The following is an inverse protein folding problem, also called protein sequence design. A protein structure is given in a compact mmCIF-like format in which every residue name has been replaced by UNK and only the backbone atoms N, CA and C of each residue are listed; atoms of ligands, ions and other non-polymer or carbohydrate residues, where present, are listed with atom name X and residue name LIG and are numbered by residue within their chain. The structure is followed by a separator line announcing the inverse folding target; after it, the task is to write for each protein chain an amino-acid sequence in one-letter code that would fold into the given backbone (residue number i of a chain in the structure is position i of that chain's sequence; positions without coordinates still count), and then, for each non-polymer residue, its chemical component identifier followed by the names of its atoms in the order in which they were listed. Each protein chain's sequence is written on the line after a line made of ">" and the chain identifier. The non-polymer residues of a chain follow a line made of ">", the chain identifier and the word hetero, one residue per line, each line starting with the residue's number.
data_IF_435778807496
#
_entry.id   IF_435778807496
#
_cell.length_a   1.000
_cell.length_b   1.000
_cell.length_c   1.000
_cell.angle_alpha   90.00
_cell.angle_beta   90.00
_cell.angle_gamma   90.00
#
_symmetry.space_group_name_H-M   'P 1'
#
loop_
_entity.id
_entity.type
_entity.pdbx_description
1 polymer ?
#
# COMPACT_ATOMS: atom_id res chain seq x y z
N UNK A 1 -7.63 -20.28 -31.49
CA UNK A 1 -7.17 -19.99 -30.36
C UNK A 1 -6.73 -18.50 -30.01
N UNK A 2 -6.57 -17.59 -30.89
CA UNK A 2 -6.16 -16.16 -30.91
C UNK A 2 -7.64 -15.56 -29.93
N UNK A 3 -9.09 -16.05 -30.21
CA UNK A 3 -10.12 -15.63 -29.59
C UNK A 3 -10.30 -16.05 -27.90
N UNK A 4 -9.70 -17.43 -27.86
CA UNK A 4 -9.33 -17.65 -26.44
C UNK A 4 -8.40 -16.85 -25.68
N UNK A 5 -7.03 -16.54 -26.47
CA UNK A 5 -6.33 -15.66 -25.45
C UNK A 5 -6.72 -14.31 -25.35
N UNK A 6 -7.48 -13.63 -26.66
CA UNK A 6 -7.79 -12.44 -26.05
C UNK A 6 -9.31 -12.52 -24.71
N UNK A 7 -9.70 -13.26 -24.39
CA UNK A 7 -10.74 -13.54 -23.77
C UNK A 7 -9.95 -13.72 -22.12
N UNK A 8 -8.96 -14.62 -22.01
CA UNK A 8 -7.82 -14.60 -20.98
C UNK A 8 -7.18 -13.28 -20.76
N UNK A 9 -7.14 -12.61 -21.54
CA UNK A 9 -6.42 -11.39 -21.46
C UNK A 9 -7.08 -10.16 -21.23
N UNK A 10 -9.05 -10.05 -21.34
CA UNK A 10 -9.54 -9.02 -21.25
C UNK A 10 -10.00 -9.08 -19.64
N UNK A 11 -10.01 -10.69 -19.16
CA UNK A 11 -10.29 -11.20 -17.85
C UNK A 11 -9.22 -10.98 -16.93
N UNK A 12 -8.26 -11.08 -17.28
CA UNK A 12 -6.87 -11.03 -16.45
C UNK A 12 -7.31 -9.24 -16.19
N UNK A 13 -6.66 -8.49 -17.06
CA UNK A 13 -6.92 -6.93 -16.73
C UNK A 13 -7.95 -6.52 -16.34
N UNK A 14 -9.58 -6.94 -16.60
CA UNK A 14 -10.44 -6.59 -15.43
C UNK A 14 -10.01 -6.85 -13.91
N UNK A 15 -8.98 -7.92 -13.63
CA UNK A 15 -9.06 -8.53 -12.00
C UNK A 15 -8.27 -8.26 -11.80
N UNK A 16 -7.31 -7.66 -12.62
CA UNK A 16 -6.35 -6.34 -12.07
C UNK A 16 -6.24 -5.44 -11.56
N UNK A 17 -7.39 -4.76 -12.44
CA UNK A 17 -7.73 -3.12 -12.36
C UNK A 17 -9.08 -2.98 -11.27
N UNK A 18 -9.26 -4.02 -10.66
CA UNK A 18 -10.26 -4.71 -9.35
C UNK A 18 -9.40 -4.27 -8.39
N UNK A 19 -8.42 -5.19 -8.35
CA UNK A 19 -7.30 -5.47 -7.20
C UNK A 19 -6.83 -3.89 -7.24
N UNK A 20 -6.12 -3.34 -8.05
CA UNK A 20 -5.63 -2.24 -7.83
C UNK A 20 -6.74 -1.09 -6.94
N UNK A 21 -7.91 -1.33 -7.57
CA UNK A 21 -9.32 -0.58 -7.18
C UNK A 21 -9.44 -0.56 -5.68
N UNK A 22 -9.61 -2.34 -5.24
CA UNK A 22 -9.47 -2.08 -3.59
C UNK A 22 -7.96 -1.88 -2.88
N UNK A 23 -6.76 -1.73 -3.98
CA UNK A 23 -5.64 -1.27 -3.27
C UNK A 23 -5.87 0.34 -2.65
N UNK A 24 -6.38 0.94 -3.75
CA UNK A 24 -6.79 2.44 -3.60
C UNK A 24 -8.06 2.67 -2.82
N UNK A 25 -8.87 1.87 -2.81
CA UNK A 25 -9.76 2.01 -1.33
C UNK A 25 -9.12 1.72 0.04
N UNK A 26 -8.28 0.33 -0.27
CA UNK A 26 -7.84 0.47 1.08
C UNK A 26 -6.77 1.45 1.63
N UNK A 27 -6.15 2.01 1.03
CA UNK A 27 -5.34 3.26 0.80
C UNK A 27 -5.71 4.53 1.62
N UNK A 28 -7.27 4.91 0.76
CA UNK A 28 -7.96 5.63 1.67
C UNK A 28 -8.54 5.52 3.19
N UNK A 29 -9.20 4.48 2.67
CA UNK A 29 -9.58 4.24 4.20
C UNK A 29 -8.04 3.78 5.53
N UNK A 30 -7.23 3.65 4.98
CA UNK A 30 -6.10 3.66 6.34
C UNK A 30 -5.61 5.13 6.51
N UNK A 31 -5.89 5.80 6.00
CA UNK A 31 -6.01 7.44 6.02
C UNK A 31 -6.54 7.97 6.96
N UNK A 32 -7.85 7.40 6.76
CA UNK A 32 -9.10 7.99 7.54
C UNK A 32 -8.48 7.56 8.90
N UNK A 33 -8.24 5.70 8.92
CA UNK A 33 -8.04 5.29 10.36
C UNK A 33 -6.99 6.33 11.25
N UNK A 34 -6.03 6.43 10.41
CA UNK A 34 -4.95 7.33 11.13
C UNK A 34 -5.78 8.54 11.59
N UNK A 35 -6.15 9.36 11.13
CA UNK A 35 -7.01 10.37 11.56
C UNK A 35 -7.80 10.18 12.55
N UNK A 36 -8.15 9.20 12.59
CA UNK A 36 -9.32 8.62 13.76
C UNK A 36 -8.71 8.83 14.71
N UNK A 37 -7.46 7.94 15.15
CA UNK A 37 -6.69 7.18 16.09
C UNK A 37 -5.65 8.58 16.46
N UNK A 38 -5.25 9.39 15.42
CA UNK A 38 -4.98 10.28 16.03
C UNK A 38 -5.27 11.89 16.76
N UNK A 39 -6.65 12.24 16.18
CA UNK A 39 -7.45 13.22 16.83
C UNK A 39 -8.17 11.88 18.07
N UNK A 40 -8.70 10.79 18.20
CA UNK A 40 -9.14 10.57 19.59
C UNK A 40 -7.90 10.24 20.54
N UNK A 41 -6.58 10.04 20.43
CA UNK A 41 -5.15 10.72 21.32
C UNK A 41 -5.34 11.62 22.08
N UNK A 42 -4.82 12.87 20.80
CA UNK A 42 -4.56 13.93 20.88
C UNK A 42 -6.19 14.72 21.88
N UNK A 43 -7.40 14.12 22.08
CA UNK A 43 -8.15 14.80 22.52
C UNK A 43 -7.96 14.54 24.27
N UNK A 44 -7.01 13.65 24.45
CA UNK A 44 -6.91 12.66 25.42
C UNK A 44 -6.00 13.01 26.17
N UNK A 45 -4.69 13.83 24.80
CA UNK A 45 -3.35 14.03 25.83
C UNK A 45 -2.74 14.47 24.69
N UNK A 46 -2.35 15.55 25.07
CA UNK A 46 -1.18 16.86 24.65
C UNK A 46 -0.02 16.44 23.79
N UNK A 47 0.13 14.93 24.04
CA UNK A 47 1.92 14.52 23.36
C UNK A 47 1.21 14.17 21.82
N UNK A 48 1.32 15.63 20.90
CA UNK A 48 0.95 15.07 19.68
C UNK A 48 2.25 13.88 19.09
N UNK A 49 3.22 13.89 19.16
CA UNK A 49 4.28 12.98 18.57
C UNK A 49 4.06 11.50 19.28
N UNK A 50 3.38 11.18 20.47
CA UNK A 50 2.89 9.89 20.88
C UNK A 50 1.72 9.53 19.85
N UNK A 51 0.48 10.43 19.97
CA UNK A 51 -0.52 10.47 18.98
C UNK A 51 -0.26 10.16 17.87
N UNK A 52 0.51 10.78 17.14
CA UNK A 52 0.93 10.55 15.62
C UNK A 52 2.00 8.87 15.40
N UNK A 53 2.68 8.86 16.18
CA UNK A 53 3.28 7.19 16.18
C UNK A 53 2.00 6.42 16.20
N UNK A 54 1.09 6.04 17.14
CA UNK A 54 0.44 4.97 17.44
C UNK A 54 -0.84 5.38 16.36
N UNK A 55 -1.07 6.72 15.96
CA UNK A 55 -1.91 6.52 15.28
C UNK A 55 -1.27 5.57 13.70
N UNK A 56 -0.18 6.09 13.38
CA UNK A 56 0.55 5.45 12.22
C UNK A 56 0.59 4.23 12.41
N UNK A 57 1.22 3.18 14.20
CA UNK A 57 1.38 2.14 13.81
C UNK A 57 -0.09 1.36 13.63
N UNK A 58 -1.64 1.64 14.20
CA UNK A 58 -2.65 1.52 13.78
C UNK A 58 -3.22 1.64 12.51
N UNK A 59 -2.82 2.80 11.82
CA UNK A 59 -2.88 2.54 10.47
C UNK A 59 -1.80 1.10 9.69
N UNK A 60 -1.00 1.21 9.68
CA UNK A 60 -0.60 0.37 9.01
C UNK A 60 -0.70 -1.30 9.40
N UNK A 61 -1.23 -1.35 10.67
CA UNK A 61 -2.06 -2.72 11.08
C UNK A 61 -2.93 -2.87 10.49
N UNK A 62 -3.51 -2.20 10.44
CA UNK A 62 -5.57 -2.06 9.63
C UNK A 62 -5.24 -2.09 7.97
N UNK A 63 -4.31 -1.32 7.46
CA UNK A 63 -3.92 -1.72 6.40
C UNK A 63 -3.17 -2.95 5.80
N UNK A 64 -2.71 -3.76 6.59
CA UNK A 64 -1.79 -4.90 6.57
C UNK A 64 -3.22 -6.03 6.38
N UNK A 65 -4.04 -5.98 7.61
CA UNK A 65 -5.33 -6.87 7.36
C UNK A 65 -6.11 -6.66 6.14
N UNK A 66 -6.19 -5.24 5.67
CA UNK A 66 -7.21 -5.38 4.94
C UNK A 66 -6.17 -5.77 3.75
N UNK A 67 -5.41 -5.32 2.85
CA UNK A 67 -4.40 -6.06 1.78
C UNK A 67 -4.39 -7.01 1.83
N UNK A 68 -4.28 -8.08 2.95
CA UNK A 68 -3.84 -9.64 3.37
C UNK A 68 -5.39 -10.11 2.80
N UNK A 69 -6.50 -9.16 3.05
CA UNK A 69 -7.30 -10.27 3.33
C UNK A 69 -8.35 -9.78 2.41
N UNK A 70 -8.78 -8.67 2.23
CA UNK A 70 -9.49 -8.29 0.72
C UNK A 70 -9.07 -7.86 -0.35
N UNK A 71 -8.10 -7.24 -0.04
CA UNK A 71 -7.10 -7.04 -1.56
C UNK A 71 -6.48 -8.32 -2.14
N UNK A 72 -5.53 -8.91 -1.63
CA UNK A 72 -4.68 -9.56 -2.50
C UNK A 72 -5.13 -11.33 -1.72
N UNK A 73 -5.57 -11.34 -1.15
CA UNK A 73 -6.23 -12.57 -0.82
C UNK A 73 -5.31 -13.86 -0.23
N UNK A 74 -4.14 -13.18 0.50
CA UNK A 74 -3.04 -14.23 0.97
C UNK A 74 -3.27 -15.08 1.79
N UNK A 75 -2.57 -16.61 1.11
CA UNK A 75 -2.64 -17.44 2.21
C UNK A 75 -1.39 -17.78 3.01
N UNK A 76 0.05 -16.89 3.00
CA UNK A 76 1.35 -16.88 3.45
C UNK A 76 1.41 -16.82 4.87
N UNK A 77 2.33 -16.88 5.54
CA UNK A 77 2.29 -16.56 6.95
C UNK A 77 2.30 -15.36 7.16
N UNK A 78 1.62 -15.11 8.28
CA UNK A 78 0.74 -13.70 8.36
C UNK A 78 1.64 -12.54 8.71
N UNK A 79 2.58 -13.15 10.44
CA UNK A 79 3.69 -12.43 10.67
C UNK A 79 4.75 -12.60 9.81
N UNK A 80 5.51 -13.03 9.04
CA UNK A 80 6.48 -12.44 8.20
C UNK A 80 5.50 -11.75 7.07
N UNK A 81 4.50 -12.13 6.64
CA UNK A 81 3.37 -10.86 5.89
C UNK A 81 3.55 -9.61 6.45
N UNK A 82 3.48 -9.53 7.26
CA UNK A 82 3.10 -8.23 8.38
C UNK A 82 4.50 -7.37 8.39
N UNK A 83 5.85 -7.62 8.99
CA UNK A 83 7.00 -7.30 9.01
C UNK A 83 7.82 -6.58 7.91
N UNK A 84 7.16 -7.44 6.46
CA UNK A 84 7.62 -7.63 5.34
C UNK A 84 6.70 -6.12 4.92
N UNK A 85 5.57 -5.73 5.40
CA UNK A 85 4.63 -4.80 4.75
C UNK A 85 4.71 -3.13 5.68
N UNK A 86 5.16 -3.70 6.41
CA UNK A 86 5.69 -2.63 7.79
C UNK A 86 6.92 -1.59 7.32
N UNK A 87 7.59 -3.02 7.19
CA UNK A 87 9.32 -2.21 6.82
C UNK A 87 9.46 -1.50 5.26
N UNK A 88 8.15 -2.45 4.23
CA UNK A 88 7.80 -1.95 3.21
C UNK A 88 7.15 -0.32 3.06
N UNK A 89 6.62 -0.33 4.29
CA UNK A 89 5.81 1.17 4.36
C UNK A 89 6.75 1.94 4.74
N UNK A 90 8.04 2.12 5.63
CA UNK A 90 8.66 2.66 6.18
C UNK A 90 9.93 2.77 5.47
N UNK A 91 10.37 1.55 4.43
CA UNK A 91 11.64 2.25 3.67
C UNK A 91 10.79 3.34 2.09
N UNK A 92 9.60 3.00 1.91
CA UNK A 92 8.49 3.84 1.40
C UNK A 92 8.59 5.12 1.70
N UNK A 93 8.44 5.75 2.85
CA UNK A 93 8.28 7.11 3.25
C UNK A 93 9.70 7.61 3.46
N UNK A 94 10.83 7.11 3.54
CA UNK A 94 11.85 7.16 3.45
C UNK A 94 12.40 7.85 1.82
N UNK A 95 11.90 6.82 0.83
CA UNK A 95 11.70 7.39 -0.09
C UNK A 95 11.18 8.44 -0.95
N UNK A 96 10.01 8.23 -0.59
CA UNK A 96 9.12 9.55 -0.79
C UNK A 96 9.68 10.96 -0.21
N UNK A 97 10.38 11.16 1.45
CA UNK A 97 11.37 12.05 1.33
C UNK A 97 12.45 12.67 0.83
N UNK A 98 13.17 11.56 0.30
CA UNK A 98 14.43 12.13 -0.67
C UNK A 98 13.96 12.43 -1.74
N UNK A 99 12.35 11.77 -2.93
CA UNK A 99 12.24 12.35 -3.91
C UNK A 99 11.96 13.83 -3.83
N UNK A 100 11.18 14.00 -3.19
CA UNK A 100 10.21 15.12 -2.60
C UNK A 100 11.68 15.84 -2.72
N UNK A 101 12.37 16.15 -1.59
CA UNK A 101 13.59 17.10 -1.57
C UNK A 101 14.50 17.03 -2.98
N UNK A 102 14.71 16.29 -3.74
CA UNK A 102 15.32 15.37 -4.60
C UNK A 102 14.32 17.24 -5.86
N UNK A 103 13.45 16.82 -6.06
CA UNK A 103 12.49 17.76 -6.85
C UNK A 103 12.13 19.09 -6.49
N UNK A 104 11.79 19.46 -5.40
CA UNK A 104 11.37 20.44 -4.83
C UNK A 104 12.41 21.36 -4.42
N UNK A 105 14.07 20.80 -3.72
CA UNK A 105 15.32 21.89 -3.26
C UNK A 105 16.03 21.70 -3.99
N UNK A 106 16.47 20.57 -4.84
CA UNK A 106 17.58 20.37 -5.66
C UNK A 106 16.81 20.75 -7.33
N UNK A 107 16.04 20.25 -7.78
CA UNK A 107 15.23 20.66 -9.58
C UNK A 107 15.06 21.97 -9.11
N UNK A 108 14.24 22.45 -8.01
CA UNK A 108 13.03 23.85 -8.16
C UNK A 108 11.65 23.87 -8.72
N UNK A 109 10.99 22.15 -8.15
CA UNK A 109 10.17 21.75 -9.58
C UNK A 109 9.09 22.29 -8.48
N UNK A 110 7.82 22.84 -8.70
CA UNK A 110 6.53 23.30 -8.33
C UNK A 110 6.07 21.94 -7.01
N UNK A 111 5.99 22.45 -5.55
CA UNK A 111 5.59 21.18 -4.74
C UNK A 111 4.12 20.34 -4.80
N UNK A 112 3.42 20.96 -5.49
CA UNK A 112 2.10 20.25 -5.54
C UNK A 112 2.50 19.58 -6.56
N UNK A 113 2.72 19.66 -7.63
CA UNK A 113 3.07 18.81 -8.80
C UNK A 113 4.62 17.30 -8.48
N UNK A 114 5.02 17.95 -7.66
CA UNK A 114 6.54 17.17 -7.44
C UNK A 114 5.84 16.05 -6.22
N UNK A 115 5.02 16.43 -5.50
CA UNK A 115 4.06 15.32 -4.19
C UNK A 115 2.71 14.76 -5.35
N UNK A 116 2.31 15.13 -6.35
CA UNK A 116 1.75 14.48 -6.51
C UNK A 116 2.14 13.11 -7.89
N UNK A 117 3.31 13.80 -8.54
CA UNK A 117 4.00 12.84 -9.07
C UNK A 117 4.44 11.74 -8.07
N UNK A 118 5.44 11.95 -7.10
CA UNK A 118 5.99 11.03 -6.32
C UNK A 118 4.94 10.27 -5.55
N UNK A 119 3.54 10.65 -5.13
CA UNK A 119 2.21 10.12 -4.50
C UNK A 119 2.13 8.64 -5.79
N UNK A 120 2.22 9.31 -7.05
CA UNK A 120 1.49 7.85 -8.10
C UNK A 120 2.53 7.01 -8.08
N UNK A 121 4.05 7.15 -7.93
CA UNK A 121 4.73 6.43 -8.23
C UNK A 121 4.69 5.80 -7.10
N UNK A 122 4.57 5.79 -5.81
CA UNK A 122 4.82 5.09 -4.37
C UNK A 122 3.52 4.42 -4.41
N UNK A 123 2.47 4.71 -4.53
CA UNK A 123 1.33 3.97 -4.70
C UNK A 123 1.42 2.62 -5.52
N UNK A 124 1.74 3.16 -7.31
CA UNK A 124 2.16 1.73 -7.74
C UNK A 124 3.51 1.16 -7.56
N UNK A 125 4.44 1.64 -6.82
CA UNK A 125 5.81 0.50 -6.54
C UNK A 125 5.06 -0.15 -5.36
N UNK A 126 4.41 0.43 -4.41
CA UNK A 126 3.69 -0.47 -3.12
C UNK A 126 2.76 -0.96 -3.80
N UNK A 127 1.84 -1.13 -4.25
CA UNK A 127 1.20 -2.30 -5.21
C UNK A 127 2.19 -3.46 -5.47
N UNK A 128 3.10 -3.05 -6.46
CA UNK A 128 3.87 -4.17 -7.01
C UNK A 128 4.41 -4.79 -6.29
N UNK A 129 5.30 -3.94 -5.37
CA UNK A 129 5.93 -4.75 -3.92
C UNK A 129 4.66 -5.36 -3.47
N UNK A 130 3.78 -5.48 -3.06
CA UNK A 130 2.72 -6.22 -2.11
C UNK A 130 2.39 -7.15 -2.83
N UNK A 131 1.83 -6.91 -4.42
CA UNK A 131 1.62 -8.25 -5.16
C UNK A 131 2.43 -9.38 -5.15
N UNK A 132 3.71 -8.89 -5.59
CA UNK A 132 5.14 -10.13 -6.03
C UNK A 132 5.75 -10.29 -4.87
N UNK A 133 6.18 -9.25 -3.81
CA UNK A 133 7.11 -10.05 -3.04
C UNK A 133 6.39 -9.88 -1.65
N UNK A 134 5.26 -9.72 -1.22
CA UNK A 134 5.14 -9.55 -0.06
C UNK A 134 3.40 -10.74 0.38
N UNK A 135 2.52 -10.37 -0.25
CA UNK A 135 1.56 -11.07 -0.29
C UNK A 135 1.44 -12.85 -1.40
N UNK A 136 1.29 -13.51 -0.44
CA UNK A 136 0.89 -15.13 -1.74
C UNK A 136 -0.25 -15.27 -2.04
N UNK A 137 -0.86 -15.65 -2.85
CA UNK A 137 -1.78 -15.80 -3.53
C UNK A 137 -2.32 -17.23 -3.29
N UNK A 138 -3.32 -17.56 -2.70
CA UNK A 138 -3.28 -19.04 -2.68
C UNK A 138 -4.14 -19.06 -4.29
N UNK A 139 -3.05 -19.65 -5.17
CA UNK A 139 -2.77 -19.88 -6.57
C UNK A 139 -2.56 -21.39 -6.05
N UNK A 140 -3.75 -22.02 -7.46
CA UNK A 140 -3.72 -23.32 -7.41
C UNK A 140 -2.29 -24.10 -7.71
N UNK A 141 -1.67 -24.95 -6.50
CA UNK A 141 -0.89 -25.64 -6.97
C UNK A 141 -0.99 -26.51 -8.09
N UNK A 142 -0.48 -25.90 -9.43
CA UNK A 142 -0.24 -27.52 -10.36
C UNK A 142 1.20 -27.98 -9.81
N UNK A 143 0.18 -28.99 -8.94
CA UNK A 143 1.49 -30.30 -8.30
C UNK A 143 1.16 -30.91 -9.78
N UNK A 144 3.03 -30.34 -10.43
CA UNK A 144 3.64 -31.30 -11.29
C UNK A 144 4.50 -32.62 -10.18
N UNK A 145 4.11 -33.62 -10.69
CA UNK A 145 4.83 -34.99 -10.39
C UNK A 145 5.84 -35.19 -11.36
#
# INVERSE_FOLDING_TARGET
>A
MKKLSDEWEAKLSKLMQLELLRYILTGGMTTAVNYVIYFEITSISERYLVANTLAWCGAVAFAFVMNRRVVFRSVGNPVGEFFRFAGLRFATLIAENMLLYLLISIMEADGIISKLAVSIVTVIANYAACKYGIFKKGGLSHESR
#
